data_IF_744972356488
#
_entry.id   IF_744972356488
#
_cell.length_a   1.000
_cell.length_b   1.000
_cell.length_c   1.000
_cell.angle_alpha   90.00
_cell.angle_beta   90.00
_cell.angle_gamma   90.00
#
_symmetry.space_group_name_H-M   'P 1'
#
loop_
_entity.id
_entity.type
_entity.pdbx_description
1 polymer ?
#
# COMPACT_ATOMS: atom_id res chain seq x y z
N UNK A 1 -4.27 36.66 -2.00
CA UNK A 1 -5.80 36.98 -2.08
C UNK A 1 -5.92 35.70 -1.94
N UNK A 2 -7.23 35.19 -0.88
CA UNK A 2 -7.59 33.96 -0.89
C UNK A 2 -8.77 33.50 -1.64
N UNK A 3 -8.91 32.28 -2.33
CA UNK A 3 -9.55 31.98 -3.22
C UNK A 3 -11.42 32.13 -3.01
N UNK A 4 -12.12 31.64 -3.86
CA UNK A 4 -13.87 32.19 -3.30
C UNK A 4 -13.94 30.49 -2.50
N UNK A 5 -13.18 29.44 -2.49
CA UNK A 5 -13.60 28.57 -1.75
C UNK A 5 -13.17 28.33 -0.46
N UNK A 6 -11.58 29.30 -0.55
CA UNK A 6 -11.24 29.22 1.09
C UNK A 6 -11.86 30.60 2.19
N UNK A 7 -12.82 31.32 1.33
CA UNK A 7 -13.75 32.36 1.78
C UNK A 7 -14.86 31.86 2.41
N UNK A 8 -15.64 31.19 1.73
CA UNK A 8 -17.31 30.78 2.39
C UNK A 8 -18.02 32.08 1.66
N UNK A 9 -17.67 32.98 1.08
CA UNK A 9 -18.43 34.29 0.56
C UNK A 9 -19.40 33.91 -0.49
N UNK A 10 -19.46 32.39 -1.15
CA UNK A 10 -20.76 31.69 -2.06
C UNK A 10 -21.82 31.17 -1.20
N UNK A 11 -23.13 31.75 -1.89
CA UNK A 11 -24.16 31.34 -1.36
C UNK A 11 -24.92 29.93 -2.06
N UNK A 12 -23.76 29.58 -3.04
CA UNK A 12 -24.32 28.17 -3.48
C UNK A 12 -23.95 27.02 -2.85
N UNK A 13 -25.10 26.60 -1.72
CA UNK A 13 -25.09 25.60 -0.77
C UNK A 13 -25.34 24.33 -1.53
N UNK A 14 -25.82 24.65 -2.92
CA UNK A 14 -26.23 23.35 -3.55
C UNK A 14 -24.42 22.36 -4.57
N UNK A 15 -23.57 23.11 -3.99
CA UNK A 15 -22.37 22.43 -4.84
C UNK A 15 -21.18 22.64 -2.93
N UNK A 16 -21.73 21.87 -2.53
CA UNK A 16 -20.39 22.08 -0.84
C UNK A 16 -19.38 20.80 -1.40
N UNK A 17 -18.60 21.23 -2.17
CA UNK A 17 -16.95 20.49 -2.35
C UNK A 17 -16.88 19.04 -1.38
N UNK A 18 -17.14 19.72 -0.05
CA UNK A 18 -17.25 18.26 1.19
C UNK A 18 -18.07 17.88 1.45
N UNK A 19 -19.32 17.75 0.70
CA UNK A 19 -20.51 16.79 0.23
C UNK A 19 -19.85 15.79 -0.77
N UNK A 20 -18.88 15.57 -1.48
CA UNK A 20 -17.87 14.74 -1.79
C UNK A 20 -17.18 14.02 -0.67
N UNK A 21 -17.81 13.51 0.21
CA UNK A 21 -17.00 12.69 1.20
C UNK A 21 -15.83 11.59 0.23
N UNK A 22 -14.73 11.46 0.81
CA UNK A 22 -14.15 10.35 0.48
C UNK A 22 -14.66 8.87 1.23
N UNK A 23 -14.83 7.65 0.57
CA UNK A 23 -15.33 6.34 1.59
C UNK A 23 -13.96 6.01 1.67
N UNK A 24 -13.54 5.71 3.17
CA UNK A 24 -12.48 5.53 2.98
C UNK A 24 -12.78 3.56 2.71
N UNK A 25 -11.24 2.92 2.53
CA UNK A 25 -11.50 1.77 2.51
C UNK A 25 -12.28 1.18 3.62
N UNK A 26 -13.32 -0.12 4.02
CA UNK A 26 -13.75 -1.02 4.92
C UNK A 26 -12.63 -0.92 5.81
N UNK A 27 -11.67 -1.49 5.93
CA UNK A 27 -11.02 -2.17 6.29
C UNK A 27 -10.13 -1.35 6.60
N UNK A 28 -10.14 0.28 7.40
CA UNK A 28 -9.18 0.65 8.03
C UNK A 28 -8.36 0.14 8.82
N UNK A 29 -7.40 -0.75 9.03
CA UNK A 29 -6.24 -0.82 9.88
C UNK A 29 -5.48 0.08 10.67
N UNK A 30 -5.56 -0.22 12.06
CA UNK A 30 -5.59 1.20 13.08
C UNK A 30 -3.50 1.25 13.35
N UNK A 31 -3.36 2.27 13.88
CA UNK A 31 -2.08 2.42 13.78
C UNK A 31 -1.20 1.59 14.61
N UNK A 32 -1.62 0.34 15.13
CA UNK A 32 -1.46 -0.56 15.80
C UNK A 32 0.11 -1.74 15.74
N UNK A 33 0.38 -1.16 14.27
CA UNK A 33 1.65 -1.81 13.56
C UNK A 33 2.62 -1.53 14.58
N UNK A 34 3.93 -2.25 15.04
CA UNK A 34 5.48 -1.99 15.03
C UNK A 34 6.16 -0.94 14.09
N UNK A 35 6.88 0.56 14.97
CA UNK A 35 7.69 1.64 14.04
C UNK A 35 7.05 2.81 14.33
N UNK A 36 5.20 2.64 14.81
CA UNK A 36 4.70 4.02 15.30
C UNK A 36 5.51 5.39 15.65
N UNK A 37 6.17 4.77 16.90
CA UNK A 37 6.70 5.63 17.49
C UNK A 37 8.25 5.21 17.42
N UNK A 38 8.57 7.24 17.85
CA UNK A 38 10.61 7.02 17.62
C UNK A 38 10.94 6.12 18.00
N UNK A 39 10.57 5.59 19.63
CA UNK A 39 11.64 4.50 20.03
C UNK A 39 11.55 3.45 19.39
N UNK A 40 10.15 2.73 18.93
CA UNK A 40 10.23 1.57 17.91
C UNK A 40 11.05 1.78 16.35
N UNK A 41 11.02 2.78 15.98
CA UNK A 41 11.97 2.95 14.59
C UNK A 41 12.92 2.84 15.08
N UNK A 42 13.50 3.19 16.07
CA UNK A 42 15.43 3.36 16.35
C UNK A 42 15.48 1.84 16.76
N UNK A 43 14.69 1.01 17.28
CA UNK A 43 14.57 -0.50 17.84
C UNK A 43 14.70 -1.01 16.40
N UNK A 44 14.22 -1.18 15.71
CA UNK A 44 13.47 -1.61 14.39
C UNK A 44 12.41 -3.11 14.31
N UNK A 45 12.08 -3.50 14.06
CA UNK A 45 11.24 -4.98 14.02
C UNK A 45 12.21 -5.94 13.97
N UNK A 46 11.72 -6.82 14.90
CA UNK A 46 12.44 -8.79 15.09
C UNK A 46 11.87 -9.06 13.85
N UNK A 47 12.84 -10.26 13.47
CA UNK A 47 12.56 -10.99 12.18
C UNK A 47 11.37 -11.93 12.08
N UNK A 48 10.89 -12.18 13.78
CA UNK A 48 10.11 -13.00 13.96
C UNK A 48 8.69 -12.22 14.37
N UNK A 49 8.96 -10.80 14.08
CA UNK A 49 7.61 -10.34 14.12
C UNK A 49 7.13 -10.01 12.75
N UNK A 50 8.31 -9.49 11.84
CA UNK A 50 8.23 -9.53 9.92
C UNK A 50 7.42 -10.89 9.59
N UNK A 51 7.94 -11.89 9.68
CA UNK A 51 7.53 -13.51 9.40
C UNK A 51 5.94 -13.42 9.80
N UNK A 52 5.06 -13.08 11.05
CA UNK A 52 4.30 -13.07 11.58
C UNK A 52 3.54 -12.36 10.75
N UNK A 53 3.84 -11.24 10.35
CA UNK A 53 2.88 -10.61 9.56
C UNK A 53 2.86 -10.82 7.80
N UNK A 54 4.05 -11.63 7.25
CA UNK A 54 4.16 -12.38 6.11
C UNK A 54 3.00 -12.95 6.04
N UNK A 55 2.27 -13.12 4.59
CA UNK A 55 1.43 -14.42 4.36
C UNK A 55 2.06 -15.21 3.65
N UNK A 56 1.93 -16.21 4.21
CA UNK A 56 3.14 -17.91 3.85
C UNK A 56 2.63 -18.06 2.23
N UNK A 57 3.39 -18.81 1.35
CA UNK A 57 2.86 -18.88 0.10
C UNK A 57 2.41 -20.33 0.79
N UNK A 58 1.21 -20.53 -0.33
CA UNK A 58 0.82 -22.02 -0.47
C UNK A 58 1.25 -22.45 -1.86
N UNK A 59 1.29 -23.87 -1.36
CA UNK A 59 1.82 -24.92 -2.29
C UNK A 59 1.23 -24.83 -3.41
N UNK A 60 1.55 -24.50 -4.84
CA UNK A 60 1.03 -24.36 -5.49
C UNK A 60 0.21 -26.04 -5.93
N UNK A 61 -1.05 -26.41 -6.73
CA UNK A 61 -1.90 -27.41 -7.01
C UNK A 61 -0.51 -28.03 -7.64
N UNK A 62 -0.37 -29.29 -7.55
CA UNK A 62 0.59 -30.02 -8.72
C UNK A 62 -0.16 -30.30 -10.24
N UNK A 63 -0.42 -29.22 -10.80
CA UNK A 63 -0.97 -29.13 -12.05
C UNK A 63 -0.09 -28.14 -13.29
N UNK A 64 -0.14 -29.12 -14.43
CA UNK A 64 1.04 -28.60 -15.54
C UNK A 64 -0.02 -27.47 -16.43
N UNK A 65 0.18 -25.80 -15.43
CA UNK A 65 -0.59 -25.12 -16.40
C UNK A 65 0.42 -23.07 -16.14
N UNK A 66 1.13 -23.36 -15.22
CA UNK A 66 2.02 -22.38 -15.44
C UNK A 66 3.86 -22.13 -15.76
N UNK A 67 3.78 -23.19 -16.32
CA UNK A 67 5.19 -23.34 -16.91
C UNK A 67 5.58 -22.89 -17.59
N UNK A 68 5.46 -22.30 -18.59
CA UNK A 68 5.84 -21.95 -20.11
C UNK A 68 5.47 -20.12 -20.35
N UNK A 69 5.10 -19.23 -19.69
CA UNK A 69 4.90 -18.19 -20.50
C UNK A 69 5.95 -17.17 -19.90
N UNK A 70 6.45 -17.22 -18.63
CA UNK A 70 7.38 -16.28 -17.91
C UNK A 70 8.97 -16.74 -18.17
N UNK A 71 9.47 -17.23 -18.67
CA UNK A 71 10.94 -17.97 -19.10
C UNK A 71 11.11 -17.20 -20.32
N UNK A 72 10.34 -16.71 -21.52
CA UNK A 72 10.87 -16.49 -22.40
C UNK A 72 11.56 -14.75 -22.25
N UNK A 73 10.81 -14.24 -21.00
CA UNK A 73 11.29 -12.92 -21.21
C UNK A 73 12.18 -12.48 -20.11
N UNK A 74 12.84 -13.36 -19.29
CA UNK A 74 13.65 -13.29 -18.16
C UNK A 74 14.56 -13.26 -18.84
N UNK A 75 15.59 -12.96 -20.10
CA UNK A 75 17.07 -12.54 -20.61
C UNK A 75 17.88 -12.21 -19.24
N UNK A 76 17.89 -12.40 -18.24
CA UNK A 76 19.47 -12.22 -17.12
C UNK A 76 20.39 -12.48 -17.67
N UNK A 77 20.48 -11.44 -18.94
CA UNK A 77 21.99 -11.58 -18.97
C UNK A 77 23.21 -11.61 -18.02
N UNK A 78 24.25 -12.51 -17.57
CA UNK A 78 24.44 -12.81 -16.24
C UNK A 78 26.16 -11.91 -16.90
N UNK A 79 25.95 -10.88 -18.04
CA UNK A 79 27.28 -9.88 -18.01
C UNK A 79 26.85 -8.69 -17.78
N UNK A 80 25.65 -8.32 -17.21
CA UNK A 80 25.16 -7.14 -16.77
C UNK A 80 25.51 -6.98 -15.35
N UNK A 81 26.63 -7.45 -15.29
CA UNK A 81 26.98 -6.38 -13.55
C UNK A 81 28.06 -5.39 -13.86
N UNK A 82 27.97 -4.55 -13.71
CA UNK A 82 28.52 -3.50 -13.65
C UNK A 82 30.26 -3.43 -12.11
#
# INVERSE_FOLDING_TARGET
MLDAQDTLITDRLDYDPLDSGIDPPDHWSPAESFGTTAEEARRGESLDQLLAEEEPDLPQPSGDEFGEEYADDLDLDPTDDP
#
